data_IF_002207147908
#
_entry.id   IF_002207147908
#
_cell.length_a   1.000
_cell.length_b   1.000
_cell.length_c   1.000
_cell.angle_alpha   90.00
_cell.angle_beta   90.00
_cell.angle_gamma   90.00
#
_symmetry.space_group_name_H-M   'P 1'
#
loop_
_entity.id
_entity.type
_entity.pdbx_description
1 polymer ?
#
# COMPACT_ATOMS: atom_id res chain seq x y z
N UNK A 1 6.68 -19.06 7.44
CA UNK A 1 6.51 -19.87 5.92
C UNK A 1 7.53 -20.44 5.50
N UNK A 2 9.14 -19.52 5.21
CA UNK A 2 9.61 -20.18 4.98
C UNK A 2 10.07 -21.92 5.51
N UNK A 3 10.67 -21.69 6.89
CA UNK A 3 10.79 -22.76 7.62
C UNK A 3 9.81 -23.94 7.65
N UNK A 4 8.39 -23.73 7.02
CA UNK A 4 7.25 -24.79 6.62
C UNK A 4 8.21 -25.43 5.44
N UNK A 5 8.16 -24.41 4.46
CA UNK A 5 8.96 -25.01 2.86
C UNK A 5 9.89 -25.81 3.05
N UNK A 6 10.70 -24.89 3.57
CA UNK A 6 11.88 -26.30 3.58
C UNK A 6 11.69 -27.44 4.29
N UNK A 7 10.83 -27.42 5.43
CA UNK A 7 10.56 -29.12 5.63
C UNK A 7 9.86 -29.94 4.97
N UNK A 8 9.10 -29.39 4.25
CA UNK A 8 8.12 -29.62 2.79
C UNK A 8 9.20 -30.38 2.27
N UNK A 9 10.50 -29.93 1.83
CA UNK A 9 11.52 -30.49 0.97
C UNK A 9 11.82 -29.60 -0.22
N UNK A 10 11.84 -28.24 -0.21
CA UNK A 10 12.02 -27.07 -1.15
C UNK A 10 13.39 -26.83 -0.27
N UNK A 11 14.63 -27.00 -0.87
CA UNK A 11 15.87 -26.41 -1.26
C UNK A 11 16.29 -24.94 -1.25
N UNK A 12 15.48 -24.12 -2.18
CA UNK A 12 15.66 -22.64 -2.38
C UNK A 12 14.25 -22.14 -1.96
N UNK A 13 14.31 -21.32 -0.74
CA UNK A 13 12.92 -20.61 -0.71
C UNK A 13 13.43 -19.26 -0.73
N UNK A 14 13.09 -18.00 -1.64
CA UNK A 14 13.22 -16.73 -1.50
C UNK A 14 11.94 -16.27 -0.66
N UNK A 15 12.47 -15.24 -0.03
CA UNK A 15 11.97 -14.31 1.25
C UNK A 15 11.37 -13.21 1.00
N UNK A 16 10.24 -12.53 0.18
CA UNK A 16 10.39 -11.48 -0.70
C UNK A 16 8.94 -10.33 0.50
N UNK A 17 9.33 -9.58 0.87
CA UNK A 17 8.12 -8.67 1.84
C UNK A 17 7.55 -7.84 0.64
N UNK A 18 6.48 -7.66 0.80
CA UNK A 18 5.45 -6.77 -0.18
C UNK A 18 4.39 -5.85 0.92
N UNK A 19 4.22 -4.83 -0.40
CA UNK A 19 3.20 -4.13 0.61
C UNK A 19 1.96 -3.76 -0.49
N UNK A 20 1.13 -2.52 -0.22
CA UNK A 20 0.26 -2.47 -1.04
C UNK A 20 0.53 -0.49 -1.33
N UNK A 21 1.34 -0.06 -1.18
CA UNK A 21 1.34 1.52 -1.23
C UNK A 21 1.13 1.85 0.18
N UNK A 22 0.68 1.00 1.32
CA UNK A 22 -0.31 1.42 2.51
C UNK A 22 1.16 2.10 3.29
N UNK A 23 0.79 1.99 4.89
CA UNK A 23 1.33 1.99 5.51
C UNK A 23 2.88 1.09 6.24
N UNK A 24 3.49 0.90 5.95
CA UNK A 24 4.57 0.04 5.89
C UNK A 24 5.47 -0.51 4.68
N UNK A 25 5.22 0.53 3.77
CA UNK A 25 5.45 0.57 2.54
C UNK A 25 7.48 0.63 2.67
N UNK A 26 7.76 1.66 3.08
CA UNK A 26 9.00 1.99 3.67
C UNK A 26 9.74 1.26 4.25
N UNK A 27 9.36 0.36 5.02
CA UNK A 27 9.81 -0.86 5.50
C UNK A 27 10.32 -1.93 5.09
N UNK A 28 9.14 -2.71 4.21
CA UNK A 28 8.76 -3.19 3.28
C UNK A 28 10.12 -3.01 2.30
N UNK A 29 10.53 -2.00 1.65
CA UNK A 29 11.14 -1.57 0.39
C UNK A 29 12.47 -1.35 1.15
N UNK A 30 12.60 -1.25 2.01
CA UNK A 30 14.08 -1.06 3.37
C UNK A 30 14.68 -2.51 2.96
N UNK A 31 14.07 -3.51 3.88
CA UNK A 31 14.10 -4.72 4.23
C UNK A 31 14.48 -5.47 2.90
N UNK A 32 13.78 -5.40 1.63
CA UNK A 32 14.13 -5.77 0.15
C UNK A 32 15.24 -5.45 -0.28
N UNK A 33 15.19 -4.15 -0.13
CA UNK A 33 16.36 -3.25 -1.00
C UNK A 33 17.47 -2.82 -0.81
N UNK A 34 17.58 -2.64 0.91
CA UNK A 34 18.26 -2.52 1.73
C UNK A 34 19.11 -1.11 1.28
N UNK A 35 19.54 -0.13 2.03
CA UNK A 35 19.60 1.22 1.94
C UNK A 35 19.40 2.33 3.19
N UNK A 36 18.98 3.12 3.49
CA UNK A 36 19.02 4.32 4.70
C UNK A 36 17.83 5.26 4.97
N UNK A 37 17.47 4.97 6.36
CA UNK A 37 16.37 5.47 7.29
C UNK A 37 17.12 6.72 7.25
N UNK A 38 16.30 8.05 6.91
CA UNK A 38 16.36 9.56 7.32
C UNK A 38 15.19 10.12 7.60
N UNK A 39 15.28 11.39 8.29
CA UNK A 39 14.64 12.20 9.14
C UNK A 39 14.72 13.68 9.04
N UNK A 40 12.92 14.11 9.12
CA UNK A 40 12.74 15.23 8.34
C UNK A 40 12.09 16.20 10.08
N UNK A 41 12.20 17.46 10.03
CA UNK A 41 11.11 17.84 10.82
C UNK A 41 10.26 18.98 10.26
N UNK A 42 9.10 18.47 10.10
CA UNK A 42 8.05 18.60 9.06
C UNK A 42 6.66 19.59 9.85
N UNK A 43 5.97 19.93 9.30
CA UNK A 43 4.16 20.03 9.80
C UNK A 43 3.79 19.20 9.83
N UNK A 44 2.80 18.48 11.04
CA UNK A 44 2.03 17.32 11.24
C UNK A 44 0.63 18.17 10.69
N UNK A 45 0.15 16.76 10.55
CA UNK A 45 -1.31 17.18 9.79
C UNK A 45 -2.23 18.24 10.85
N UNK A 46 -2.52 18.63 11.85
CA UNK A 46 -3.02 19.77 12.60
C UNK A 46 -2.28 20.82 13.11
N UNK A 47 -0.87 21.17 12.25
CA UNK A 47 -0.03 22.00 12.31
C UNK A 47 1.35 21.86 13.45
N UNK A 48 0.66 20.67 14.17
CA UNK A 48 2.85 21.28 14.89
C UNK A 48 3.52 20.34 14.27
N UNK A 49 4.94 20.61 14.65
CA UNK A 49 5.94 19.96 14.32
C UNK A 49 6.13 18.59 14.58
N UNK A 50 6.36 17.83 13.03
CA UNK A 50 6.55 16.46 13.77
C UNK A 50 8.15 15.75 12.96
N UNK A 51 8.71 14.91 13.56
CA UNK A 51 10.17 14.06 13.18
C UNK A 51 9.20 12.67 12.17
N UNK A 52 9.39 13.13 10.65
CA UNK A 52 8.90 12.25 9.68
C UNK A 52 10.42 11.93 8.99
N UNK A 53 9.91 10.09 9.21
CA UNK A 53 10.73 9.50 8.18
C UNK A 53 10.68 9.37 7.32
N UNK A 54 11.60 9.25 6.40
CA UNK A 54 11.73 8.95 4.96
C UNK A 54 12.81 7.98 4.45
N UNK A 55 13.25 6.96 3.73
CA UNK A 55 14.29 6.57 3.36
C UNK A 55 15.00 6.63 1.68
N UNK A 56 15.87 6.15 1.60
CA UNK A 56 16.72 6.04 0.41
C UNK A 56 17.30 4.21 0.48
N UNK A 57 16.81 3.69 -0.70
CA UNK A 57 16.83 2.49 -1.37
C UNK A 57 18.49 2.22 -2.09
N UNK A 58 18.74 1.05 -1.79
CA UNK A 58 19.90 1.41 -3.21
C UNK A 58 19.28 0.98 -4.35
N UNK A 59 20.11 2.00 -4.97
CA UNK A 59 19.96 1.95 -5.76
C UNK A 59 19.52 3.87 -6.32
N UNK A 60 19.18 4.49 -5.03
CA UNK A 60 19.02 6.21 -5.06
C UNK A 60 17.61 6.27 -5.13
N UNK A 61 16.51 5.90 -5.03
CA UNK A 61 15.27 5.63 -5.34
C UNK A 61 14.71 6.59 -3.95
N UNK A 62 14.43 7.62 -3.77
CA UNK A 62 13.48 7.83 -2.14
C UNK A 62 12.01 7.38 -1.80
N UNK A 63 11.63 6.96 -0.90
CA UNK A 63 10.48 6.07 -0.41
C UNK A 63 9.81 7.25 0.69
N UNK A 64 8.80 7.78 0.64
CA UNK A 64 7.98 8.90 1.29
C UNK A 64 6.86 8.04 1.94
N UNK A 65 6.49 7.90 3.11
CA UNK A 65 5.14 7.67 3.24
C UNK A 65 4.62 8.88 3.61
N UNK A 66 3.44 9.66 3.21
CA UNK A 66 2.77 10.07 3.79
C UNK A 66 2.12 10.27 4.77
N UNK A 67 1.46 9.29 5.67
CA UNK A 67 1.50 8.73 7.03
C UNK A 67 2.54 9.43 7.99
N UNK A 68 3.82 9.69 7.67
CA UNK A 68 4.88 9.84 8.62
C UNK A 68 4.67 11.48 8.74
N UNK A 69 4.52 12.51 7.98
CA UNK A 69 3.74 13.66 8.41
C UNK A 69 2.24 13.96 8.36
N UNK A 70 1.22 13.66 7.53
CA UNK A 70 0.09 13.83 7.39
C UNK A 70 -0.91 12.56 7.80
N UNK A 71 -0.26 11.65 8.78
CA UNK A 71 -1.33 10.52 8.78
C UNK A 71 -1.85 10.60 9.97
N UNK A 72 -3.33 9.65 10.73
CA UNK A 72 -4.07 9.43 11.35
C UNK A 72 -3.28 9.32 12.99
N UNK A 73 -1.91 8.34 12.64
CA UNK A 73 -1.30 8.32 13.48
C UNK A 73 -0.33 9.55 14.24
N UNK A 74 -0.61 10.78 13.62
CA UNK A 74 0.35 11.79 13.88
C UNK A 74 -0.62 12.91 14.78
N UNK A 75 -2.07 12.28 14.57
CA UNK A 75 -2.93 13.00 15.23
C UNK A 75 -3.16 12.66 16.68
N UNK A 76 -2.67 13.70 17.33
CA UNK A 76 -3.25 13.63 19.29
C UNK A 76 -4.78 14.00 19.49
N UNK A 77 -5.07 12.68 19.74
CA UNK A 77 -6.93 13.01 20.12
C UNK A 77 -7.76 12.73 18.73
N UNK A 78 -8.51 14.17 18.53
CA UNK A 78 -9.68 13.78 17.99
C UNK A 78 -8.85 14.57 16.77
N UNK A 79 -9.08 13.96 15.48
CA UNK A 79 -9.07 14.93 14.07
C UNK A 79 -9.83 15.89 13.61
N UNK A 80 -9.45 17.04 13.36
CA UNK A 80 -10.38 17.77 12.57
C UNK A 80 -10.18 17.59 11.00
N UNK A 81 -10.87 17.23 10.38
CA UNK A 81 -11.20 16.65 8.76
C UNK A 81 -11.03 17.95 8.45
N UNK A 82 -11.57 19.40 8.98
CA UNK A 82 -11.46 20.64 7.99
C UNK A 82 -10.61 21.03 8.03
N UNK A 83 -9.30 21.03 8.95
CA UNK A 83 -8.15 21.75 9.14
C UNK A 83 -6.76 20.33 9.06
N UNK A 84 -7.12 19.32 8.63
CA UNK A 84 -5.84 18.68 8.45
C UNK A 84 -5.73 18.95 7.33
N UNK A 85 -4.18 18.69 7.30
CA UNK A 85 -3.30 19.26 6.00
C UNK A 85 -2.39 18.61 5.62
N UNK A 86 -2.06 18.43 4.71
CA UNK A 86 -0.82 17.57 3.35
C UNK A 86 0.58 18.47 3.48
N UNK A 87 0.25 19.53 4.10
CA UNK A 87 1.86 20.03 4.38
C UNK A 87 3.14 19.97 4.79
N UNK A 88 3.17 18.67 5.48
CA UNK A 88 4.17 18.21 5.63
C UNK A 88 4.55 17.17 4.99
N UNK A 89 3.51 16.56 4.22
CA UNK A 89 3.86 15.93 3.18
C UNK A 89 4.69 15.98 1.90
N UNK A 90 4.41 17.86 1.48
CA UNK A 90 4.92 18.67 0.48
C UNK A 90 6.40 19.06 1.10
N UNK A 91 6.61 19.59 2.74
CA UNK A 91 7.96 19.84 3.50
C UNK A 91 8.93 18.03 3.53
N UNK A 92 8.34 17.08 3.22
CA UNK A 92 8.95 16.04 3.59
C UNK A 92 9.43 15.74 1.95
N UNK A 93 8.88 15.89 0.55
CA UNK A 93 9.26 15.55 -0.99
C UNK A 93 10.41 17.05 -0.91
N UNK A 94 9.83 17.84 -0.74
CA UNK A 94 11.02 19.22 -0.85
C UNK A 94 12.10 18.94 -0.20
N UNK A 95 12.20 17.88 1.26
CA UNK A 95 13.55 17.68 1.49
C UNK A 95 14.12 16.62 1.36
N UNK A 96 13.31 15.54 0.67
CA UNK A 96 14.57 14.98 -0.33
C UNK A 96 14.80 15.45 -1.65
N UNK A 97 14.26 16.50 -2.34
CA UNK A 97 14.68 17.20 -3.48
C UNK A 97 15.87 17.68 -2.98
N UNK A 98 16.16 18.62 -2.08
CA UNK A 98 17.28 18.97 -1.41
C UNK A 98 18.16 18.49 -0.94
N UNK A 99 18.20 17.38 -0.46
CA UNK A 99 19.29 15.78 -0.26
C UNK A 99 19.70 15.35 -1.98
N UNK A 100 19.42 15.97 -3.12
CA UNK A 100 19.87 15.89 -4.52
C UNK A 100 19.21 14.47 -5.06
N UNK A 101 17.93 14.01 -4.51
CA UNK A 101 17.26 12.60 -4.69
C UNK A 101 16.27 13.34 -5.61
N UNK A 102 16.07 12.52 -7.19
CA UNK A 102 14.99 12.98 -7.77
C UNK A 102 14.39 11.85 -8.48
N UNK A 103 14.32 10.31 -8.08
CA UNK A 103 13.33 9.68 -8.05
C UNK A 103 12.71 9.63 -6.76
N UNK A 104 11.06 9.51 -6.53
CA UNK A 104 10.75 9.62 -5.20
C UNK A 104 9.22 9.04 -5.39
N UNK A 105 9.13 7.44 -4.65
CA UNK A 105 7.84 7.06 -4.44
C UNK A 105 7.21 7.57 -3.10
N UNK A 106 5.76 7.78 -3.29
CA UNK A 106 5.00 8.09 -2.22
C UNK A 106 4.23 7.31 -2.30
N UNK A 107 4.29 7.00 -0.72
CA UNK A 107 2.95 6.04 -0.15
C UNK A 107 2.11 7.34 0.22
N UNK A 108 0.73 6.22 -0.25
CA UNK A 108 -0.59 7.56 0.08
C UNK A 108 -1.36 6.62 1.67
N UNK A 109 -1.18 5.56 2.13
CA UNK A 109 -1.86 4.93 2.77
C UNK A 109 -2.13 5.49 4.47
N UNK A 110 -3.10 5.54 5.24
CA UNK A 110 -3.31 5.96 6.27
C UNK A 110 -3.17 7.90 6.76
N UNK A 111 -3.59 8.39 5.74
CA UNK A 111 -4.08 9.55 5.98
C UNK A 111 -5.05 10.41 6.82
N UNK A 112 -4.75 11.61 7.00
CA UNK A 112 -5.33 12.14 8.43
C UNK A 112 -6.04 12.94 7.54
N UNK A 113 -6.14 13.64 5.87
CA UNK A 113 -6.43 15.25 5.40
C UNK A 113 -7.01 14.45 4.17
N UNK A 114 -7.99 15.51 4.04
CA UNK A 114 -8.69 15.46 2.61
C UNK A 114 -9.16 17.00 2.10
N UNK A 115 -7.71 17.43 2.11
CA UNK A 115 -7.22 19.07 1.67
C UNK A 115 -7.06 18.84 0.18
N UNK A 116 -7.48 18.00 -0.61
CA UNK A 116 -6.74 17.55 -2.12
C UNK A 116 -5.41 17.57 -2.24
N UNK A 117 -4.32 17.59 -1.13
CA UNK A 117 -3.31 17.82 -1.75
C UNK A 117 -2.85 19.62 -2.03
N UNK A 118 -3.46 20.07 -1.29
CA UNK A 118 -3.65 22.01 -1.68
C UNK A 118 -2.00 22.23 -0.81
N UNK A 119 -1.96 21.92 0.33
CA UNK A 119 -1.02 22.67 1.33
C UNK A 119 0.25 22.07 0.99
N UNK A 120 0.35 20.44 -0.05
CA UNK A 120 1.58 19.72 -0.23
C UNK A 120 1.97 20.68 -1.17
N UNK A 121 1.64 20.95 -2.51
CA UNK A 121 1.25 21.71 -3.88
C UNK A 121 2.02 23.03 -3.57
N UNK A 122 1.23 23.89 -2.23
CA UNK A 122 1.67 24.73 -1.55
C UNK A 122 3.54 24.78 -1.04
N UNK A 123 3.81 23.77 -0.16
CA UNK A 123 5.11 23.60 0.16
C UNK A 123 5.73 23.49 -1.00
N UNK A 124 5.65 22.40 -1.94
CA UNK A 124 6.19 22.47 -3.23
C UNK A 124 6.28 23.73 -3.94
N UNK A 125 5.86 24.30 -4.15
CA UNK A 125 5.85 25.94 -4.88
C UNK A 125 5.53 25.51 -6.20
N UNK A 126 4.16 24.22 -6.38
CA UNK A 126 3.52 24.16 -7.25
C UNK A 126 4.69 23.51 -8.49
N UNK A 127 5.62 22.52 -8.12
CA UNK A 127 6.58 21.95 -9.16
C UNK A 127 7.35 20.95 -8.21
N UNK A 128 7.34 20.01 -9.32
CA UNK A 128 7.84 18.65 -8.90
C UNK A 128 9.05 18.65 -9.84
N UNK A 129 9.72 19.89 -10.53
CA UNK A 129 10.65 20.34 -11.64
C UNK A 129 12.42 19.15 -11.25
N UNK A 130 12.76 18.71 -11.75
CA UNK A 130 13.64 17.63 -11.97
C UNK A 130 13.54 16.65 -11.07
N UNK A 131 12.20 16.22 -10.56
CA UNK A 131 12.25 14.89 -10.04
C UNK A 131 10.91 14.15 -10.62
N UNK A 132 10.96 13.20 -10.63
CA UNK A 132 9.93 11.64 -11.52
C UNK A 132 9.59 10.91 -10.04
N UNK A 133 8.17 11.57 -9.21
CA UNK A 133 7.94 10.92 -8.61
C UNK A 133 6.34 10.30 -8.80
N UNK A 134 7.05 9.02 -8.74
CA UNK A 134 5.74 8.22 -8.72
C UNK A 134 4.53 7.80 -6.74
N UNK A 135 3.46 7.89 -7.62
CA UNK A 135 2.36 8.13 -5.81
C UNK A 135 1.26 6.83 -6.31
N UNK A 136 2.14 5.25 -5.24
CA UNK A 136 1.65 4.30 -4.92
C UNK A 136 0.65 4.25 -4.25
N UNK A 137 -0.90 3.81 -4.75
CA UNK A 137 -2.16 3.82 -4.32
C UNK A 137 -2.78 2.70 -5.08
N UNK A 138 -3.45 2.17 -4.76
CA UNK A 138 -4.40 0.75 -4.57
C UNK A 138 -5.77 1.47 -4.85
N UNK A 139 -6.43 2.06 -4.68
CA UNK A 139 -7.47 3.06 -4.74
C UNK A 139 -7.97 3.69 -5.97
N UNK A 140 -9.29 3.09 -6.56
CA UNK A 140 -9.68 3.53 -8.18
C UNK A 140 -10.41 5.05 -7.58
N UNK A 141 -10.90 4.94 -6.39
CA UNK A 141 -11.96 6.47 -5.83
C UNK A 141 -11.10 7.87 -6.62
N UNK A 142 -12.48 8.55 -7.21
CA UNK A 142 -12.34 9.71 -7.80
C UNK A 142 -11.66 10.81 -6.96
N UNK A 143 -11.16 11.80 -7.95
CA UNK A 143 -11.01 13.04 -6.72
C UNK A 143 -11.54 13.51 -6.00
N UNK A 144 -13.32 13.90 -6.80
CA UNK A 144 -13.95 14.39 -5.83
C UNK A 144 -14.85 13.80 -5.18
N UNK A 145 -14.85 12.39 -4.97
CA UNK A 145 -15.35 11.18 -3.96
C UNK A 145 -14.72 11.10 -3.33
N UNK A 146 -13.07 11.56 -3.03
CA UNK A 146 -12.15 10.87 -1.73
C UNK A 146 -13.20 11.44 -0.45
N UNK A 147 -13.71 12.58 -0.26
CA UNK A 147 -14.47 13.09 0.83
C UNK A 147 -15.28 11.94 1.57
N UNK A 148 -16.51 11.47 0.25
CA UNK A 148 -17.80 10.61 0.27
C UNK A 148 -17.00 9.23 0.98
N UNK A 149 -15.68 8.54 0.42
CA UNK A 149 -15.49 7.36 0.81
C UNK A 149 -14.49 7.31 2.13
N UNK A 150 -13.66 8.43 2.58
CA UNK A 150 -12.45 8.42 3.43
C UNK A 150 -12.87 9.21 4.67
N UNK A 151 -14.19 10.37 4.06
CA UNK A 151 -14.03 11.47 4.93
C UNK A 151 -14.77 10.57 6.81
N UNK A 152 -15.27 9.58 6.75
CA UNK A 152 -16.33 9.18 7.93
C UNK A 152 -15.22 8.66 8.66
N UNK A 153 -14.04 7.48 8.14
CA UNK A 153 -13.16 7.19 8.88
C UNK A 153 -12.10 7.96 9.44
N UNK A 154 -11.79 9.67 9.04
CA UNK A 154 -10.85 10.18 9.30
C UNK A 154 -11.72 11.40 10.30
N UNK A 155 -13.04 10.99 10.93
CA UNK A 155 -13.52 11.91 11.65
C UNK A 155 -14.54 12.89 11.01
N UNK A 156 -14.92 12.71 9.90
CA UNK A 156 -15.59 13.70 9.11
C UNK A 156 -17.36 13.19 9.52
N UNK A 157 -18.19 14.71 9.98
CA UNK A 157 -19.70 13.93 10.08
C UNK A 157 -20.42 14.40 8.40
N UNK A 158 -21.24 13.83 8.21
CA UNK A 158 -22.12 14.06 7.25
C UNK A 158 -21.87 15.70 6.67
N UNK A 159 -22.11 16.22 7.46
CA UNK A 159 -22.25 18.02 7.12
C UNK A 159 -20.83 18.76 6.69
N UNK A 160 -19.23 17.88 7.64
CA UNK A 160 -18.44 18.14 6.89
C UNK A 160 -17.97 17.49 5.40
N UNK A 161 -18.44 16.23 5.08
CA UNK A 161 -18.20 15.69 4.12
C UNK A 161 -18.95 16.05 3.17
N UNK A 162 -20.14 16.83 3.36
CA UNK A 162 -20.74 17.71 2.14
C UNK A 162 -19.41 18.87 2.08
N UNK A 163 -19.39 19.63 2.52
CA UNK A 163 -18.65 20.39 3.03
C UNK A 163 -16.93 20.16 2.27
N UNK A 164 -16.35 19.00 2.72
CA UNK A 164 -15.42 18.70 1.88
C UNK A 164 -15.29 18.24 0.42
N UNK A 165 -16.18 17.83 0.24
CA UNK A 165 -16.54 17.30 -1.29
C UNK A 165 -16.79 18.34 -2.14
N UNK A 166 -17.57 19.64 -1.90
CA UNK A 166 -17.69 20.79 -2.62
C UNK A 166 -16.05 21.23 -2.55
N UNK A 167 -15.11 21.10 -1.43
CA UNK A 167 -13.79 21.99 -1.10
C UNK A 167 -12.89 21.21 -2.60
N UNK A 168 -13.11 19.97 -2.98
CA UNK A 168 -12.33 19.15 -3.47
C UNK A 168 -13.26 19.56 -5.38
N UNK A 169 -13.94 19.51 -5.53
CA UNK A 169 -15.00 19.64 -6.80
C UNK A 169 -14.38 21.34 -7.38
N UNK A 170 -14.46 22.34 -6.48
CA UNK A 170 -13.44 23.55 -6.77
C UNK A 170 -11.52 23.62 -6.63
N UNK A 171 -11.08 22.66 -5.97
CA UNK A 171 -10.25 22.62 -5.92
C UNK A 171 -9.59 21.82 -7.70
N UNK A 172 -10.50 20.89 -8.15
CA UNK A 172 -10.08 20.17 -9.46
C UNK A 172 -10.46 20.96 -10.50
N UNK A 173 -11.12 22.00 -10.58
CA UNK A 173 -11.10 23.25 -11.08
C UNK A 173 -9.65 24.14 -11.60
N UNK A 174 -9.33 24.52 -9.96
CA UNK A 174 -8.38 25.58 -9.62
C UNK A 174 -7.29 24.92 -10.39
N UNK A 175 -7.22 23.21 -9.87
CA UNK A 175 -6.04 22.36 -10.36
C UNK A 175 -6.27 22.73 -12.59
N UNK A 176 -6.86 22.61 -12.87
CA UNK A 176 -7.14 22.40 -14.18
C UNK A 176 -6.70 23.47 -15.21
N UNK A 177 -7.33 24.82 -14.15
CA UNK A 177 -7.01 25.93 -14.44
C UNK A 177 -5.57 26.57 -14.67
N UNK A 178 -4.69 25.76 -13.45
CA UNK A 178 -3.47 26.60 -13.17
C UNK A 178 -2.37 25.61 -14.23
N UNK A 179 -2.89 23.84 -13.98
CA UNK A 179 -2.02 23.29 -14.68
C UNK A 179 -2.02 22.48 -15.89
N UNK A 180 -3.11 22.25 -16.22
CA UNK A 180 -4.14 22.11 -17.43
C UNK A 180 -4.21 20.64 -17.25
N UNK A 181 -4.36 20.18 -16.13
CA UNK A 181 -4.35 18.52 -15.48
C UNK A 181 -5.60 18.67 -14.95
N UNK A 182 -6.78 18.01 -15.58
CA UNK A 182 -8.19 17.06 -15.19
C UNK A 182 -7.90 15.94 -14.29
N UNK A 183 -7.94 16.15 -12.71
CA UNK A 183 -7.77 15.52 -12.26
C UNK A 183 -8.92 14.72 -11.77
N UNK A 184 -10.12 14.83 -12.22
CA UNK A 184 -11.30 14.31 -11.98
C UNK A 184 -10.89 13.28 -13.03
N UNK A 185 -10.58 13.01 -14.17
CA UNK A 185 -10.51 12.09 -14.98
C UNK A 185 -9.17 11.12 -14.87
N UNK A 186 -8.52 11.32 -13.62
CA UNK A 186 -7.55 10.39 -13.22
C UNK A 186 -8.04 9.28 -12.06
N UNK A 187 -7.76 8.13 -12.54
CA UNK A 187 -8.00 7.17 -11.50
C UNK A 187 -7.35 6.82 -10.14
N UNK A 188 -8.09 7.06 -9.48
CA UNK A 188 -6.75 6.96 -7.72
C UNK A 188 -6.36 8.28 -7.53
N UNK A 189 -7.02 9.31 -8.24
CA UNK A 189 -6.77 10.66 -7.79
C UNK A 189 -7.74 11.04 -6.65
N UNK A 190 -8.58 10.44 -5.72
CA UNK A 190 -8.75 10.87 -4.57
C UNK A 190 -8.07 10.38 -3.12
N UNK A 191 -7.39 9.18 -3.54
CA UNK A 191 -6.13 9.00 -2.63
C UNK A 191 -5.59 9.58 -1.39
N UNK A 192 -5.57 9.23 -0.14
CA UNK A 192 -5.25 10.05 0.86
C UNK A 192 -5.72 11.41 0.43
N UNK A 193 -6.86 11.35 0.43
CA UNK A 193 -8.03 12.88 0.37
C UNK A 193 -8.09 13.70 -0.66
N UNK A 194 -7.50 13.38 -1.50
CA UNK A 194 -7.03 13.93 -2.98
C UNK A 194 -5.19 14.33 -3.01
N UNK A 195 -4.79 14.12 -2.19
CA UNK A 195 -3.05 14.47 -2.23
C UNK A 195 -2.42 13.61 -3.65
N UNK A 196 -3.39 12.51 -4.03
CA UNK A 196 -2.78 11.81 -5.10
C UNK A 196 -2.56 12.44 -6.27
N UNK A 197 -4.29 13.41 -6.09
CA UNK A 197 -4.76 13.85 -7.64
C UNK A 197 -4.01 15.10 -7.33
N UNK A 198 -3.30 16.06 -6.42
CA UNK A 198 -2.92 16.95 -6.31
C UNK A 198 -1.49 16.91 -6.68
N UNK A 199 -0.91 15.60 -6.15
CA UNK A 199 0.38 15.77 -6.95
C UNK A 199 0.88 15.02 -8.49
N UNK A 200 -0.55 14.89 -8.84
CA UNK A 200 -0.78 14.09 -10.33
C UNK A 200 -0.95 15.42 -10.93
N UNK A 201 -1.23 16.38 -10.32
CA UNK A 201 -1.63 17.54 -11.03
C UNK A 201 -0.44 18.41 -11.52
N UNK A 202 0.65 18.19 -10.61
CA UNK A 202 2.12 18.66 -10.65
C UNK A 202 2.79 18.34 -11.75
N UNK A 203 2.47 16.94 -11.79
CA UNK A 203 3.53 16.10 -13.15
C UNK A 203 4.08 14.65 -12.64
N UNK A 204 2.97 14.44 -10.63
CA UNK A 204 3.66 13.17 -10.55
C UNK A 204 3.01 11.92 -11.41
N UNK A 205 3.10 10.71 -11.53
CA UNK A 205 2.47 9.70 -11.74
C UNK A 205 1.85 8.92 -10.69
N UNK A 206 0.66 8.59 -11.37
CA UNK A 206 -0.49 7.75 -10.44
C UNK A 206 -0.21 6.15 -10.93
N UNK A 207 0.49 5.46 -9.73
CA UNK A 207 0.46 3.95 -10.03
C UNK A 207 -0.34 2.72 -8.90
N UNK A 208 -0.86 1.63 -9.29
CA UNK A 208 -0.77 0.50 -8.23
C UNK A 208 -0.11 0.44 -7.44
N UNK A 209 -0.28 0.57 -6.12
CA UNK A 209 1.06 0.62 -5.24
C UNK A 209 1.82 -0.58 -4.85
N UNK A 210 0.70 -1.85 -4.95
CA UNK A 210 1.63 -3.02 -5.29
C UNK A 210 2.59 -3.38 -6.34
N UNK A 211 1.96 -2.93 -7.67
CA UNK A 211 2.94 -2.66 -8.90
C UNK A 211 4.16 -1.99 -8.22
N UNK A 212 4.06 -0.76 -7.81
CA UNK A 212 5.38 -0.14 -7.70
C UNK A 212 6.16 -0.91 -6.35
N UNK A 213 5.82 -1.69 -5.55
CA UNK A 213 6.51 -2.69 -4.84
C UNK A 213 7.04 -3.78 -4.95
N UNK A 214 6.12 -4.68 -6.26
CA UNK A 214 6.56 -5.95 -6.73
C UNK A 214 7.65 -5.32 -7.84
N UNK A 215 7.83 -4.02 -8.42
CA UNK A 215 8.77 -3.67 -9.40
C UNK A 215 9.97 -3.45 -8.39
N UNK A 216 10.07 -2.72 -7.55
CA UNK A 216 11.15 -2.45 -6.22
C UNK A 216 11.53 -3.69 -6.05
N UNK A 217 10.82 -4.38 -5.54
CA UNK A 217 11.47 -5.83 -4.47
C UNK A 217 12.24 -7.39 -5.41
N UNK A 218 11.68 -6.89 -7.50
CA UNK A 218 11.98 -7.42 -7.96
C UNK A 218 11.15 -9.25 -7.54
N UNK A 219 9.80 -8.82 -7.91
CA UNK A 219 8.81 -9.96 -7.58
C UNK A 219 8.95 -10.59 -8.65
N UNK A 220 9.21 -9.82 -10.02
CA UNK A 220 9.30 -11.20 -11.59
C UNK A 220 10.37 -11.94 -11.55
N UNK A 221 11.39 -11.37 -10.46
CA UNK A 221 12.86 -12.41 -10.80
C UNK A 221 12.64 -13.37 -10.05
N UNK A 222 11.87 -13.42 -8.67
CA UNK A 222 11.48 -14.32 -7.53
C UNK A 222 10.54 -15.04 -8.06
N UNK A 223 9.30 -15.06 -8.67
CA UNK A 223 8.56 -16.24 -9.49
C UNK A 223 8.64 -16.51 -10.34
N UNK A 224 9.74 -16.54 -11.53
CA UNK A 224 10.35 -16.85 -12.76
C UNK A 224 10.74 -18.34 -12.22
N UNK A 225 10.30 -19.30 -12.53
CA UNK A 225 10.95 -20.53 -12.83
C UNK A 225 10.28 -21.20 -11.59
N UNK A 226 9.59 -20.61 -10.21
CA UNK A 226 8.82 -21.23 -9.21
C UNK A 226 8.01 -21.90 -8.79
N UNK A 227 8.13 -23.23 -8.40
CA UNK A 227 7.42 -24.41 -8.18
C UNK A 227 6.06 -23.73 -7.43
N UNK A 228 6.39 -23.04 -6.47
CA UNK A 228 5.29 -22.27 -5.47
C UNK A 228 5.45 -20.87 -5.47
N UNK A 229 4.35 -20.36 -5.18
CA UNK A 229 4.46 -19.07 -4.58
C UNK A 229 3.62 -19.27 -2.98
N UNK A 230 3.77 -18.60 -1.79
CA UNK A 230 3.35 -18.86 -1.02
C UNK A 230 2.69 -16.84 -0.73
N UNK A 231 1.35 -16.47 -0.34
CA UNK A 231 1.47 -15.42 0.04
C UNK A 231 0.15 -15.61 1.07
N UNK A 232 -0.06 -13.74 1.48
CA UNK A 232 -0.85 -14.40 2.45
C UNK A 232 -0.96 -13.04 3.35
N UNK A 233 -2.19 -12.55 4.25
CA UNK A 233 -2.90 -11.54 5.13
C UNK A 233 -3.37 -12.49 6.53
N UNK A 234 -3.70 -11.27 7.01
CA UNK A 234 -5.14 -11.39 8.16
C UNK A 234 -6.03 -12.03 7.87
N UNK A 235 -6.95 -11.74 6.76
CA UNK A 235 -8.15 -11.53 6.37
C UNK A 235 -8.29 -11.43 4.97
N UNK A 236 -8.20 -13.10 4.61
CA UNK A 236 -9.34 -13.09 3.13
C UNK A 236 -10.46 -12.51 3.01
N UNK A 237 -10.35 -11.80 1.86
CA UNK A 237 -12.07 -11.34 1.83
C UNK A 237 -11.40 -10.98 -0.34
N UNK A 238 -12.64 -10.57 -0.40
CA UNK A 238 -13.11 -10.19 -2.03
C UNK A 238 -12.51 -8.63 -2.49
N UNK A 239 -12.07 -8.20 -1.03
CA UNK A 239 -11.03 -6.89 -1.35
C UNK A 239 -9.54 -7.33 -1.96
N UNK A 240 -9.17 -8.45 -1.39
CA UNK A 240 -7.73 -9.02 -0.92
C UNK A 240 -7.60 -9.14 -2.43
N UNK A 241 -8.80 -10.31 -3.10
CA UNK A 241 -8.14 -10.09 -4.81
C UNK A 241 -8.90 -8.86 -5.88
N UNK A 242 -8.52 -7.95 -5.30
CA UNK A 242 -8.92 -6.63 -6.16
C UNK A 242 -7.70 -6.05 -6.55
N UNK A 243 -6.71 -5.99 -6.76
CA UNK A 243 -5.28 -5.50 -6.55
C UNK A 243 -4.49 -5.20 -5.58
N UNK A 244 -4.63 -6.08 -4.62
CA UNK A 244 -4.14 -5.92 -3.29
C UNK A 244 -2.91 -6.78 -3.32
N UNK A 245 -2.02 -6.99 -2.39
CA UNK A 245 -1.01 -7.86 -2.32
C UNK A 245 -1.21 -9.34 -2.90
N UNK A 246 -2.24 -9.65 -2.27
CA UNK A 246 -2.68 -11.28 -2.53
C UNK A 246 -3.46 -11.01 -3.65
N UNK A 247 -4.27 -10.58 -4.36
CA UNK A 247 -4.46 -10.48 -6.10
C UNK A 247 -3.18 -10.40 -7.16
N UNK A 248 -2.74 -9.05 -6.15
CA UNK A 248 -1.42 -8.90 -7.35
C UNK A 248 -0.65 -10.07 -7.39
N UNK A 249 -0.11 -10.74 -6.34
CA UNK A 249 0.49 -11.86 -6.49
C UNK A 249 0.10 -13.37 -7.61
N UNK A 250 -1.29 -13.66 -7.17
CA UNK A 250 -1.97 -14.53 -8.09
C UNK A 250 -1.62 -14.04 -9.37
N UNK A 251 -2.04 -13.04 -9.88
CA UNK A 251 -2.07 -12.32 -11.08
C UNK A 251 -0.50 -12.43 -11.83
N UNK A 252 0.44 -11.95 -10.76
CA UNK A 252 2.04 -12.31 -11.44
C UNK A 252 2.60 -13.57 -11.19
N UNK A 253 1.55 -14.96 -10.75
CA UNK A 253 2.13 -15.99 -10.34
C UNK A 253 1.26 -16.37 -11.92
N UNK A 254 0.01 -16.62 -12.34
CA UNK A 254 -0.28 -16.53 -13.61
C UNK A 254 0.35 -16.31 -15.09
N UNK A 255 0.61 -14.97 -14.85
CA UNK A 255 1.09 -14.42 -15.94
C UNK A 255 2.64 -15.11 -16.07
N UNK A 256 3.67 -15.66 -15.34
CA UNK A 256 4.67 -16.48 -15.27
C UNK A 256 4.64 -17.80 -14.76
N UNK A 257 3.45 -18.08 -15.35
CA UNK A 257 3.42 -19.88 -15.15
C UNK A 257 3.91 -20.24 -14.42
N UNK A 258 3.98 -20.25 -12.96
CA UNK A 258 3.83 -20.54 -11.88
C UNK A 258 2.74 -21.87 -11.17
N UNK A 259 2.76 -22.84 -11.31
CA UNK A 259 1.85 -24.11 -11.34
C UNK A 259 1.29 -23.89 -10.33
N UNK A 260 2.15 -23.93 -8.97
CA UNK A 260 1.18 -23.69 -7.55
C UNK A 260 0.80 -22.34 -6.45
N UNK A 261 0.11 -22.15 -6.31
CA UNK A 261 0.13 -20.83 -5.54
C UNK A 261 -0.66 -21.27 -4.20
N UNK A 262 -0.66 -20.98 -2.90
CA UNK A 262 -0.76 -21.34 -1.50
C UNK A 262 -1.10 -19.67 -1.08
N UNK A 263 -2.44 -19.12 -0.55
CA UNK A 263 -3.10 -18.19 0.09
C UNK A 263 -3.09 -18.47 1.45
N UNK A 264 -2.01 -18.33 2.66
CA UNK A 264 -2.28 -18.43 3.52
C UNK A 264 -2.66 -17.31 4.35
N UNK A 265 -3.54 -17.20 5.12
CA UNK A 265 -4.56 -16.58 5.85
C UNK A 265 -4.89 -16.19 7.52
N UNK A 266 -4.92 -15.79 7.81
CA UNK A 266 -6.11 -15.92 9.62
C UNK A 266 -7.23 -16.51 8.92
N UNK A 267 -7.77 -15.73 8.63
CA UNK A 267 -9.79 -16.22 8.22
C UNK A 267 -9.60 -16.09 6.75
N UNK A 268 -10.84 -16.86 5.87
CA UNK A 268 -10.93 -16.53 4.75
C UNK A 268 -12.49 -16.87 4.83
N UNK A 269 -13.17 -15.46 3.96
CA UNK A 269 -14.55 -15.17 3.87
C UNK A 269 -14.88 -16.21 2.57
N UNK A 270 -16.00 -16.59 2.88
CA UNK A 270 -17.10 -17.59 2.09
C UNK A 270 -16.86 -17.07 0.40
N UNK A 271 -17.17 -15.93 -0.03
CA UNK A 271 -17.13 -15.31 -1.36
C UNK A 271 -15.34 -15.48 -1.50
N UNK A 272 -14.27 -15.06 -1.14
CA UNK A 272 -13.15 -15.27 -1.76
C UNK A 272 -13.06 -16.60 -2.18
N UNK A 273 -13.05 -17.69 -1.17
CA UNK A 273 -13.17 -18.92 -1.06
C UNK A 273 -14.09 -19.34 -2.30
N UNK A 274 -15.16 -19.14 -2.49
CA UNK A 274 -15.85 -19.32 -3.57
C UNK A 274 -15.17 -18.40 -5.01
N UNK A 275 -14.48 -17.67 -4.81
CA UNK A 275 -13.81 -16.91 -6.07
C UNK A 275 -12.44 -17.57 -6.32
N UNK A 276 -11.94 -18.26 -5.46
CA UNK A 276 -10.76 -19.15 -5.73
C UNK A 276 -11.00 -20.46 -5.95
N UNK A 277 -12.26 -21.74 -5.88
CA UNK A 277 -12.36 -22.64 -6.00
C UNK A 277 -12.36 -23.53 -7.17
N UNK A 278 -12.64 -22.56 -8.28
CA UNK A 278 -12.30 -23.21 -9.68
C UNK A 278 -10.76 -23.37 -9.96
N UNK A 279 -9.76 -21.83 -9.68
CA UNK A 279 -8.73 -21.73 -9.73
C UNK A 279 -7.12 -22.97 -10.17
N UNK A 280 -6.98 -23.61 -10.95
CA UNK A 280 -6.25 -24.40 -10.83
C UNK A 280 -5.00 -24.12 -10.21
N UNK A 281 -4.38 -24.99 -9.18
CA UNK A 281 -3.41 -24.76 -8.50
C UNK A 281 -3.00 -23.98 -7.57
N UNK A 282 -4.37 -23.25 -7.28
CA UNK A 282 -4.48 -22.33 -6.09
C UNK A 282 -5.04 -22.97 -5.01
N UNK A 283 -4.40 -23.00 -3.79
CA UNK A 283 -4.85 -23.30 -2.38
C UNK A 283 -5.57 -22.35 -1.22
N UNK A 284 -6.34 -22.41 -0.80
CA UNK A 284 -6.34 -21.83 0.17
C UNK A 284 -6.75 -22.34 1.69
N UNK A 285 -5.85 -21.84 2.39
CA UNK A 285 -5.22 -22.31 3.90
C UNK A 285 -5.33 -21.34 4.84
N UNK A 286 -6.61 -21.40 5.45
CA UNK A 286 -6.98 -20.20 6.67
C UNK A 286 -6.70 -21.12 7.62
N UNK A 287 -6.31 -19.92 8.99
CA UNK A 287 -5.81 -20.46 9.97
C UNK A 287 -6.89 -20.93 10.86
N UNK A 288 -7.94 -20.62 10.97
CA UNK A 288 -9.16 -20.90 11.37
C UNK A 288 -9.98 -22.02 10.67
N UNK A 289 -9.87 -22.96 9.86
CA UNK A 289 -9.98 -23.90 9.93
C UNK A 289 -9.40 -25.17 10.65
N UNK A 290 -8.02 -24.55 11.30
CA UNK A 290 -6.80 -25.22 11.60
C UNK A 290 -7.29 -25.43 13.71
N UNK A 291 -7.99 -24.90 13.78
CA UNK A 291 -8.54 -24.33 15.24
C UNK A 291 -10.19 -24.80 16.10
N UNK A 292 -9.80 -25.27 17.00
CA UNK A 292 -11.77 -24.96 17.88
C UNK A 292 -11.96 -23.68 17.61
N UNK A 293 -11.02 -22.74 18.45
CA UNK A 293 -11.82 -21.78 18.71
C UNK A 293 -10.55 -20.73 18.25
N UNK A 294 -11.20 -19.47 17.64
CA UNK A 294 -10.67 -18.33 16.95
C UNK A 294 -9.62 -17.78 17.66
N UNK A 295 -9.64 -17.45 18.57
CA UNK A 295 -8.82 -17.08 19.80
C UNK A 295 -7.27 -17.93 19.54
N UNK A 296 -7.05 -19.15 19.35
CA UNK A 296 -6.37 -20.13 19.34
C UNK A 296 -4.83 -19.31 18.17
N UNK A 297 -5.82 -18.69 17.00
CA UNK A 297 -4.91 -18.60 16.05
C UNK A 297 -4.03 -17.50 16.40
N UNK A 298 -4.59 -16.34 17.22
CA UNK A 298 -3.95 -15.09 17.93
C UNK A 298 -2.26 -15.97 18.83
N UNK A 299 -2.55 -16.69 19.96
CA UNK A 299 -1.53 -17.52 20.42
C UNK A 299 -0.86 -18.58 19.19
N UNK A 300 -1.19 -19.06 18.78
CA UNK A 300 -0.39 -20.06 17.95
C UNK A 300 -0.16 -19.78 16.42
N UNK A 301 -0.54 -18.55 16.02
CA UNK A 301 -0.45 -18.34 14.58
C UNK A 301 1.23 -18.55 13.80
N UNK A 302 2.40 -18.35 15.29
CA UNK A 302 3.97 -19.05 13.97
C UNK A 302 3.53 -20.48 13.84
N UNK A 303 2.78 -21.07 14.70
CA UNK A 303 2.78 -22.65 14.57
C UNK A 303 2.19 -22.90 13.57
N UNK A 304 0.92 -22.50 13.14
CA UNK A 304 -0.68 -22.47 13.10
C UNK A 304 0.08 -21.74 10.78
N UNK A 305 0.69 -21.55 11.01
CA UNK A 305 1.47 -20.50 9.60
C UNK A 305 2.17 -21.61 9.07
N UNK A 306 3.43 -22.48 10.02
CA UNK A 306 4.42 -22.87 9.14
C UNK A 306 3.52 -24.19 8.99
N UNK A 307 2.71 -25.20 9.78
CA UNK A 307 2.05 -26.11 9.46
C UNK A 307 1.25 -25.78 7.86
N UNK A 308 0.57 -25.03 7.25
CA UNK A 308 -0.08 -24.11 6.55
C UNK A 308 1.03 -24.31 5.12
N UNK A 309 2.24 -24.00 5.66
CA UNK A 309 3.36 -24.02 4.75
C UNK A 309 3.77 -25.29 3.92
N UNK A 310 4.01 -26.01 5.10
CA UNK A 310 4.30 -27.33 4.97
C UNK A 310 3.27 -28.16 4.34
N UNK A 311 1.59 -28.13 4.53
CA UNK A 311 0.77 -28.72 3.77
C UNK A 311 0.94 -28.00 2.34
N UNK A 312 1.40 -26.64 2.02
CA UNK A 312 1.15 -26.16 0.66
C UNK A 312 2.49 -26.81 -0.37
N UNK A 313 3.77 -26.63 0.73
CA UNK A 313 4.96 -27.25 -0.10
C UNK A 313 4.48 -28.91 -0.54
N UNK A 314 4.14 -29.74 0.20
CA UNK A 314 3.51 -30.89 -0.07
C UNK A 314 3.05 -31.39 -0.90
N UNK A 315 1.90 -30.62 -0.90
CA UNK A 315 0.69 -30.35 -2.11
C UNK A 315 1.70 -30.01 -3.50
N UNK A 316 2.36 -29.08 -3.12
CA UNK A 316 3.05 -28.45 -4.95
C UNK A 316 4.01 -29.73 -5.01
N UNK A 317 4.96 -30.48 -4.18
CA UNK A 317 5.37 -31.89 -4.81
C UNK A 317 4.57 -32.90 -4.99
N UNK A 318 3.36 -32.92 -5.20
CA UNK A 318 2.69 -34.32 -4.88
C UNK A 318 3.10 -34.92 -3.93
N UNK A 319 3.50 -35.07 -2.51
CA UNK A 319 3.55 -35.53 -1.29
C UNK A 319 2.44 -35.81 -0.83
N UNK A 320 1.62 -37.20 -0.43
CA UNK A 320 0.76 -37.25 0.47
C UNK A 320 0.89 -36.88 1.77
N UNK A 321 -0.37 -36.07 2.94
CA UNK A 321 -0.13 -36.00 4.18
C UNK A 321 0.18 -37.28 4.98
N UNK A 322 0.95 -37.22 5.89
CA UNK A 322 1.03 -38.75 6.70
C UNK A 322 0.10 -39.08 7.48
#
# INVERSE_FOLDING_TARGET
MAAGVRRAGFDEVIELPLADGGEGTLDTLLAARGGSRRTARVTGPLGDPVEAQWAVLTGGIAVVEMAQASGLARVHGQNDPLRASTRGTGELIAAVRAQGFNRVVVAVGGSATTDGGLAALEALNWSLAGMKVTVACDVETAFAEAANVFGPQKGATGAQVALLTRRLKMLADRYRARTGVDVTQLTGAGAAGGLAGGLAAIGADLAPGFEVVAEAVGLEAALEGADLAITGEGKLDASSLAGKVVGGVLAWADDLGVAHVAIVAGQATDDARAALVDRAGVQVLALTDRVWQSSETYTRTALLVEEAAIEAGRNALGTPAP
#
